data_IF_739611311327
#
_entry.id   IF_739611311327
#
_cell.length_a   1.000
_cell.length_b   1.000
_cell.length_c   1.000
_cell.angle_alpha   90.00
_cell.angle_beta   90.00
_cell.angle_gamma   90.00
#
_symmetry.space_group_name_H-M   'P 1'
#
loop_
_entity.id
_entity.type
_entity.pdbx_description
1 polymer ?
#
# COMPACT_ATOMS: atom_id res chain seq x y z
N UNK A 1 50.99 32.75 -76.64
CA UNK A 1 51.26 32.14 -75.41
C UNK A 1 50.03 32.53 -74.74
N UNK A 2 49.10 31.60 -74.60
CA UNK A 2 48.01 32.17 -73.98
C UNK A 2 47.60 31.27 -72.65
N UNK A 3 47.49 32.39 -71.81
CA UNK A 3 47.20 31.65 -70.21
C UNK A 3 45.91 31.52 -69.67
N UNK A 4 45.46 30.37 -69.24
CA UNK A 4 44.26 29.76 -68.96
C UNK A 4 44.00 29.86 -67.26
N UNK A 5 43.25 30.67 -67.01
CA UNK A 5 43.43 30.70 -65.33
C UNK A 5 42.35 29.53 -64.80
N UNK A 6 43.56 29.19 -63.55
CA UNK A 6 42.99 28.15 -62.32
C UNK A 6 41.36 28.79 -61.95
N UNK A 7 40.30 27.89 -62.28
CA UNK A 7 39.42 28.00 -61.25
C UNK A 7 39.49 26.82 -60.03
N UNK A 8 39.76 27.85 -59.04
CA UNK A 8 39.66 26.67 -57.77
C UNK A 8 37.81 26.88 -56.98
N UNK A 9 37.45 25.55 -57.18
CA UNK A 9 36.13 25.34 -56.61
C UNK A 9 36.45 25.11 -55.11
N UNK A 10 35.67 25.79 -54.51
CA UNK A 10 35.65 25.64 -53.18
C UNK A 10 34.71 24.97 -52.70
N UNK A 11 34.69 24.01 -52.06
CA UNK A 11 33.71 22.98 -51.46
C UNK A 11 33.48 23.26 -49.82
N UNK A 12 32.10 23.57 -49.82
CA UNK A 12 31.21 24.06 -48.87
C UNK A 12 30.87 23.11 -47.86
N UNK A 13 31.86 22.40 -46.82
CA UNK A 13 31.05 21.53 -45.80
C UNK A 13 30.28 21.90 -45.12
N UNK A 14 29.20 21.87 -45.33
CA UNK A 14 27.94 21.92 -44.29
C UNK A 14 27.56 20.86 -43.03
N UNK A 15 28.41 21.22 -41.77
CA UNK A 15 28.30 20.29 -40.89
C UNK A 15 27.07 20.69 -40.41
N UNK A 16 26.14 19.35 -40.73
CA UNK A 16 24.36 19.32 -39.93
C UNK A 16 25.59 18.25 -38.36
N UNK A 17 25.02 19.22 -37.59
CA UNK A 17 24.75 19.52 -36.28
C UNK A 17 23.41 18.31 -35.81
N UNK A 18 23.73 17.02 -35.33
CA UNK A 18 22.65 16.29 -35.25
C UNK A 18 21.88 17.25 -33.59
N UNK A 19 20.36 17.71 -34.27
CA UNK A 19 19.71 18.64 -33.16
C UNK A 19 18.93 16.94 -32.14
N UNK A 20 19.79 17.74 -31.09
CA UNK A 20 19.72 16.58 -29.49
C UNK A 20 17.68 15.88 -28.98
N UNK A 21 18.07 15.33 -29.62
CA UNK A 21 16.61 14.28 -29.33
C UNK A 21 16.06 14.58 -28.33
N UNK A 22 15.30 15.36 -27.48
CA UNK A 22 14.84 15.33 -26.30
C UNK A 22 15.41 13.84 -25.38
N UNK A 23 15.70 13.48 -24.32
CA UNK A 23 15.42 12.46 -24.06
C UNK A 23 14.45 11.98 -23.39
N UNK A 24 13.77 10.60 -23.62
CA UNK A 24 12.73 10.06 -23.01
C UNK A 24 12.60 10.71 -21.28
N UNK A 25 11.49 11.22 -21.63
CA UNK A 25 11.03 12.04 -20.30
C UNK A 25 10.21 10.55 -19.55
N UNK A 26 10.91 10.13 -18.41
CA UNK A 26 10.47 9.06 -17.37
C UNK A 26 9.08 9.08 -16.81
N UNK A 27 8.02 8.82 -17.11
CA UNK A 27 6.61 9.42 -16.76
C UNK A 27 6.93 8.30 -15.61
N UNK A 28 6.79 8.66 -14.22
CA UNK A 28 6.76 8.05 -12.78
C UNK A 28 5.24 7.69 -13.02
N UNK A 29 4.75 6.25 -13.05
CA UNK A 29 3.74 5.70 -13.32
C UNK A 29 2.26 6.40 -12.06
N UNK A 30 1.57 7.10 -12.93
CA UNK A 30 0.64 7.49 -11.86
C UNK A 30 0.21 6.45 -10.54
N UNK A 31 0.09 7.45 -9.57
CA UNK A 31 -0.08 6.33 -8.35
C UNK A 31 -1.39 7.23 -8.02
N UNK A 32 -2.27 6.62 -6.97
CA UNK A 32 -3.64 6.82 -6.62
C UNK A 32 -3.34 7.41 -4.63
N UNK A 33 -4.51 7.86 -4.70
CA UNK A 33 -4.93 8.03 -3.05
C UNK A 33 -5.88 7.43 -2.68
N UNK A 34 -5.58 6.36 -1.48
CA UNK A 34 -7.08 6.13 -0.73
C UNK A 34 -6.49 6.30 0.75
N UNK A 35 -7.39 5.24 1.46
CA UNK A 35 -7.61 5.78 2.80
C UNK A 35 -7.97 4.09 3.32
N UNK A 36 -7.61 3.83 4.47
CA UNK A 36 -8.05 2.56 5.38
C UNK A 36 -8.07 3.53 6.64
N UNK A 37 -9.48 2.37 7.62
CA UNK A 37 -9.58 2.36 8.83
C UNK A 37 -10.69 1.49 9.14
N UNK A 38 -10.49 1.05 10.51
CA UNK A 38 -11.27 -0.03 10.82
C UNK A 38 -13.00 0.05 11.30
N UNK A 39 -13.73 1.10 11.27
CA UNK A 39 -15.19 1.49 10.78
C UNK A 39 -15.28 2.22 9.34
N UNK A 40 -16.32 1.07 8.68
CA UNK A 40 -17.32 1.83 7.88
C UNK A 40 -17.87 3.56 7.87
N UNK A 41 -16.92 4.19 7.27
CA UNK A 41 -17.34 5.64 7.21
C UNK A 41 -18.67 5.93 7.47
N UNK A 42 -19.87 5.43 6.63
CA UNK A 42 -21.00 5.50 6.39
C UNK A 42 -21.24 6.19 5.24
N UNK A 43 -23.06 5.68 4.67
CA UNK A 43 -22.72 5.55 3.36
C UNK A 43 -22.83 7.08 2.78
N UNK A 44 -23.22 8.21 3.72
CA UNK A 44 -23.27 9.81 2.72
C UNK A 44 -22.12 10.48 3.13
N UNK A 45 -21.09 9.45 3.82
CA UNK A 45 -18.99 10.10 3.73
C UNK A 45 -19.00 9.32 2.03
N UNK A 46 -19.53 8.46 1.57
CA UNK A 46 -18.81 8.03 0.15
C UNK A 46 -18.46 9.07 -1.18
N UNK A 47 -19.72 9.56 -0.94
CA UNK A 47 -19.42 10.76 -2.33
C UNK A 47 -18.57 11.94 -1.69
N UNK A 48 -18.56 12.30 -0.46
CA UNK A 48 -17.42 13.34 0.11
C UNK A 48 -16.10 12.83 -0.15
N UNK A 49 -15.30 11.20 0.45
CA UNK A 49 -14.74 10.54 0.21
C UNK A 49 -14.11 10.48 -0.78
N UNK A 50 -15.06 10.30 -2.28
CA UNK A 50 -14.48 9.80 -3.43
C UNK A 50 -14.18 11.19 -4.09
N UNK A 51 -14.17 12.14 -3.94
CA UNK A 51 -13.19 13.67 -4.31
C UNK A 51 -11.63 13.55 -4.35
N UNK A 52 -11.53 12.76 -3.35
CA UNK A 52 -10.27 12.59 -3.00
C UNK A 52 -9.46 11.15 -3.02
N UNK A 53 -10.34 10.46 -3.08
CA UNK A 53 -9.92 9.12 -2.99
C UNK A 53 -10.17 8.07 -3.93
N UNK A 54 -9.31 7.44 -4.40
CA UNK A 54 -9.54 6.02 -4.93
C UNK A 54 -9.92 4.66 -5.21
N UNK A 55 -9.41 4.80 -3.82
CA UNK A 55 -9.60 3.34 -3.31
C UNK A 55 -9.79 3.29 -1.36
N UNK A 56 -10.15 2.35 -0.66
CA UNK A 56 -10.71 2.23 0.66
C UNK A 56 -10.14 0.92 1.21
N UNK A 57 -9.52 0.56 1.97
CA UNK A 57 -10.07 -0.57 2.80
C UNK A 57 -11.41 -0.92 2.92
N UNK A 58 -11.33 -2.38 2.97
CA UNK A 58 -12.35 -2.96 3.55
C UNK A 58 -11.96 -4.59 4.00
N UNK A 59 -12.55 -4.54 5.21
CA UNK A 59 -12.33 -5.52 6.22
C UNK A 59 -13.40 -6.65 6.03
N UNK A 60 -12.53 -8.15 5.29
CA UNK A 60 -13.38 -9.48 5.60
C UNK A 60 -13.73 -9.96 6.68
N UNK A 61 -13.24 -9.78 7.82
CA UNK A 61 -13.66 -10.13 9.15
C UNK A 61 -13.36 -8.88 9.96
N UNK A 62 -13.41 -8.96 11.12
CA UNK A 62 -13.60 -7.90 12.33
C UNK A 62 -12.18 -7.52 12.13
N UNK A 63 -11.81 -6.37 12.07
CA UNK A 63 -10.86 -5.60 12.62
C UNK A 63 -10.39 -5.74 13.71
N UNK A 64 -8.72 -5.18 13.72
CA UNK A 64 -8.01 -5.38 15.42
C UNK A 64 -9.22 -4.76 16.29
N UNK A 65 -9.52 -5.25 17.32
CA UNK A 65 -10.24 -5.09 18.74
C UNK A 65 -11.84 -4.96 18.71
N UNK A 66 -12.27 -5.00 17.43
CA UNK A 66 -13.58 -5.11 17.11
C UNK A 66 -14.30 -6.10 17.07
N UNK A 67 -15.67 -5.76 17.81
CA UNK A 67 -16.84 -7.11 18.17
C UNK A 67 -18.03 -7.59 17.02
N UNK A 68 -17.75 -6.35 15.56
CA UNK A 68 -18.68 -5.89 14.93
C UNK A 68 -17.45 -5.38 13.55
N UNK A 69 -18.31 -6.14 12.27
CA UNK A 69 -17.85 -5.43 10.97
C UNK A 69 -18.64 -4.95 10.27
N UNK A 70 -18.57 -3.33 10.29
CA UNK A 70 -19.28 -2.58 9.84
C UNK A 70 -19.05 -2.48 8.43
N UNK A 71 -17.82 -3.02 7.78
CA UNK A 71 -18.18 -2.78 6.24
C UNK A 71 -18.59 -4.13 5.62
N UNK A 72 -18.96 -5.29 6.33
CA UNK A 72 -20.00 -6.37 5.71
C UNK A 72 -21.30 -5.70 5.15
N UNK A 73 -21.64 -6.20 3.80
CA UNK A 73 -22.54 -5.94 2.80
C UNK A 73 -22.41 -4.99 2.00
N UNK A 74 -21.14 -3.83 2.14
CA UNK A 74 -20.95 -2.54 1.46
C UNK A 74 -20.39 -2.78 0.63
N UNK A 75 -19.79 -3.48 -0.07
CA UNK A 75 -18.89 -3.62 -1.25
C UNK A 75 -19.90 -2.85 -3.08
N UNK A 76 -20.98 -3.81 -2.39
CA UNK A 76 -21.35 -3.34 -4.44
C UNK A 76 -21.76 -1.37 -4.12
N UNK A 77 -22.27 -0.94 -2.71
CA UNK A 77 -22.65 0.06 -2.64
C UNK A 77 -21.15 1.19 -3.13
N UNK A 78 -20.06 1.01 -2.59
CA UNK A 78 -18.35 1.00 -2.55
C UNK A 78 -18.04 0.95 -4.14
N UNK A 79 -18.26 0.41 -4.45
CA UNK A 79 -18.19 -0.27 -5.66
C UNK A 79 -18.71 0.91 -6.86
N UNK A 80 -20.04 1.04 -6.62
CA UNK A 80 -20.87 2.07 -7.66
C UNK A 80 -20.71 3.30 -7.24
N UNK A 81 -20.43 3.85 -6.15
CA UNK A 81 -19.70 4.71 -5.82
C UNK A 81 -17.96 5.19 -6.60
N UNK A 82 -17.41 4.29 -7.12
CA UNK A 82 -16.28 4.24 -7.99
C UNK A 82 -14.91 4.05 -6.81
N UNK A 83 -15.34 3.52 -5.86
CA UNK A 83 -14.40 3.34 -4.95
C UNK A 83 -13.65 1.96 -5.64
N UNK A 84 -12.05 1.30 -5.58
CA UNK A 84 -11.60 0.23 -5.36
C UNK A 84 -11.52 0.18 -4.28
N UNK A 85 -10.68 -1.20 -3.83
CA UNK A 85 -10.16 -2.17 -2.89
C UNK A 85 -8.74 -2.35 -2.32
N UNK A 86 -8.94 -2.16 -0.91
CA UNK A 86 -7.38 -2.79 -0.10
C UNK A 86 -8.48 -3.89 0.74
N UNK A 87 -8.70 -4.90 0.21
CA UNK A 87 -8.79 -6.14 1.07
C UNK A 87 -8.18 -6.16 1.98
N UNK A 88 -8.64 -6.37 3.75
CA UNK A 88 -7.94 -6.64 4.74
C UNK A 88 -8.63 -7.90 5.27
N UNK A 89 -7.71 -8.70 6.28
CA UNK A 89 -7.79 -9.63 7.41
C UNK A 89 -7.03 -9.30 8.46
N UNK A 90 -7.84 -9.51 9.44
CA UNK A 90 -6.80 -9.18 10.97
C UNK A 90 -5.63 -10.54 10.99
N UNK A 91 -4.52 -10.57 11.56
CA UNK A 91 -3.67 -11.28 11.54
C UNK A 91 -3.46 -11.73 13.05
N UNK A 92 -3.16 -12.49 14.07
CA UNK A 92 -2.96 -13.19 14.93
C UNK A 92 -1.90 -12.20 15.74
N UNK A 93 -1.91 -11.93 16.59
CA UNK A 93 -0.37 -11.74 17.71
C UNK A 93 0.50 -12.91 17.40
N UNK A 94 1.40 -12.42 17.75
CA UNK A 94 2.55 -13.78 17.58
C UNK A 94 2.28 -14.46 19.18
N UNK A 95 2.32 -13.99 20.12
CA UNK A 95 2.00 -15.17 21.54
C UNK A 95 1.00 -16.36 21.47
N UNK A 96 -0.12 -15.81 19.91
CA UNK A 96 -0.92 -16.85 19.50
C UNK A 96 -0.23 -17.82 19.17
N UNK A 97 0.41 -17.84 18.55
CA UNK A 97 1.40 -18.57 17.81
C UNK A 97 2.30 -19.40 18.56
N UNK A 98 1.79 -20.04 19.13
CA UNK A 98 2.35 -20.96 20.43
C UNK A 98 3.83 -22.37 19.83
N UNK A 99 3.54 -22.97 18.38
CA UNK A 99 4.14 -23.91 17.73
C UNK A 99 3.77 -23.48 16.20
N UNK A 100 5.25 -24.08 15.44
CA UNK A 100 5.19 -24.11 13.91
C UNK A 100 3.88 -24.71 13.51
N UNK A 101 3.17 -26.11 14.13
CA UNK A 101 2.61 -26.79 13.62
C UNK A 101 1.20 -26.19 13.58
N UNK A 102 0.76 -25.50 15.22
CA UNK A 102 -0.72 -24.56 15.74
C UNK A 102 -0.70 -23.38 14.37
N UNK A 103 0.50 -22.94 14.34
CA UNK A 103 0.54 -22.08 13.46
C UNK A 103 0.39 -22.17 11.92
N UNK A 104 0.87 -23.54 11.50
CA UNK A 104 0.49 -23.48 9.59
C UNK A 104 -1.33 -23.73 9.74
N UNK A 105 -1.70 -24.79 10.99
CA UNK A 105 -3.33 -24.92 11.11
C UNK A 105 -3.87 -23.67 11.27
N UNK A 106 -3.31 -22.61 11.90
CA UNK A 106 -4.45 -21.38 12.28
C UNK A 106 -4.25 -20.73 10.73
N UNK A 107 -2.71 -20.59 9.76
CA UNK A 107 -2.88 -20.00 8.68
C UNK A 107 -3.92 -20.17 8.23
N UNK A 108 -3.53 -21.73 7.79
CA UNK A 108 -4.84 -22.32 6.26
C UNK A 108 -6.28 -21.56 7.23
N UNK A 109 -6.79 -22.22 8.36
CA UNK A 109 -7.87 -22.09 8.51
C UNK A 109 -8.59 -20.84 8.62
N UNK A 110 -7.48 -19.57 8.51
CA UNK A 110 -8.02 -17.94 8.53
C UNK A 110 -7.91 -17.52 6.93
N UNK A 111 -6.87 -17.94 6.66
CA UNK A 111 -7.34 -17.84 4.69
C UNK A 111 -8.30 -18.77 4.36
N UNK A 112 -8.99 -19.69 4.37
CA UNK A 112 -10.04 -20.34 4.38
C UNK A 112 -11.14 -19.24 4.48
N UNK A 113 -11.47 -18.70 5.67
CA UNK A 113 -12.26 -17.83 6.34
C UNK A 113 -12.63 -16.87 5.83
N UNK A 114 -10.96 -16.07 5.19
CA UNK A 114 -11.15 -14.80 4.58
C UNK A 114 -11.66 -14.97 2.63
N UNK A 115 -11.20 -15.84 2.15
CA UNK A 115 -11.95 -16.87 1.41
C UNK A 115 -13.10 -16.52 0.79
N UNK A 116 -13.39 -17.42 1.77
CA UNK A 116 -15.20 -17.36 2.08
C UNK A 116 -15.40 -16.28 2.06
N UNK A 117 -15.57 -14.98 2.99
CA UNK A 117 -16.11 -13.85 2.93
C UNK A 117 -15.67 -12.84 1.39
N UNK A 118 -14.63 -13.12 1.12
CA UNK A 118 -14.58 -12.53 -0.01
C UNK A 118 -15.51 -12.79 -1.04
N UNK A 119 -15.53 -14.36 -1.16
CA UNK A 119 -16.65 -14.81 -2.05
C UNK A 119 -18.23 -14.30 -1.61
N UNK A 120 -18.87 -14.23 -0.56
CA UNK A 120 -19.82 -14.07 -0.13
C UNK A 120 -20.12 -12.66 -0.49
N UNK A 121 -19.06 -11.79 -0.31
CA UNK A 121 -19.07 -10.42 -0.76
C UNK A 121 -19.19 -10.12 -1.94
N UNK A 122 -18.90 -10.89 -2.59
CA UNK A 122 -18.79 -11.05 -4.18
C UNK A 122 -17.57 -10.66 -4.98
N UNK A 123 -16.27 -10.58 -4.20
CA UNK A 123 -14.66 -10.48 -4.53
C UNK A 123 -15.48 -10.85 -6.01
N UNK A 124 -14.25 -10.76 -6.82
CA UNK A 124 -13.81 -12.10 -8.22
C UNK A 124 -12.51 -12.86 -7.64
N UNK A 125 -12.99 -13.64 -8.19
CA UNK A 125 -11.12 -14.48 -8.29
C UNK A 125 -9.87 -13.62 -8.78
N UNK A 126 -8.85 -13.73 -8.09
CA UNK A 126 -7.57 -13.17 -7.99
C UNK A 126 -7.78 -11.69 -7.26
N UNK A 127 -8.97 -11.82 -6.83
CA UNK A 127 -8.86 -9.96 -5.12
C UNK A 127 -7.43 -10.84 -4.79
N UNK A 128 -6.34 -9.75 -4.06
CA UNK A 128 -5.76 -9.59 -3.38
C UNK A 128 -6.33 -9.45 -1.79
N UNK A 129 -6.18 -10.66 -1.15
CA UNK A 129 -6.25 -10.05 0.23
C UNK A 129 -5.25 -9.99 1.28
N UNK A 130 -4.90 -8.75 1.86
CA UNK A 130 -3.79 -8.48 2.60
C UNK A 130 -4.10 -9.26 3.88
N UNK A 131 -2.91 -9.92 4.84
CA UNK A 131 -3.34 -9.86 6.24
C UNK A 131 -2.27 -8.92 6.76
N UNK A 132 -3.43 -8.47 7.83
CA UNK A 132 -3.11 -7.27 8.45
C UNK A 132 -1.80 -7.65 9.68
N UNK A 133 -0.54 -7.59 9.49
CA UNK A 133 0.15 -7.78 10.78
C UNK A 133 0.45 -6.32 11.03
N UNK A 134 0.28 -6.05 12.62
CA UNK A 134 0.71 -5.08 13.72
C UNK A 134 1.89 -5.67 13.68
N UNK A 135 2.44 -6.16 14.58
CA UNK A 135 3.77 -6.13 15.15
C UNK A 135 4.81 -5.85 14.10
N UNK A 136 5.89 -5.29 14.46
CA UNK A 136 7.19 -4.96 13.96
C UNK A 136 8.55 -5.90 14.30
N UNK A 137 9.70 -5.26 13.58
CA UNK A 137 10.49 -5.64 13.69
C UNK A 137 10.27 -7.03 13.26
N UNK A 138 11.56 -8.56 14.05
CA UNK A 138 12.10 -9.91 13.25
C UNK A 138 10.58 -10.37 14.20
N UNK A 139 9.79 -11.10 12.59
CA UNK A 139 8.66 -11.84 13.28
C UNK A 139 9.43 -13.70 14.11
N UNK A 140 8.64 -14.32 14.64
CA UNK A 140 8.98 -15.32 15.44
C UNK A 140 8.74 -16.47 13.92
N UNK A 141 9.33 -17.35 13.86
CA UNK A 141 9.30 -18.27 13.05
C UNK A 141 8.09 -19.48 12.72
N UNK A 142 7.25 -19.24 13.99
CA UNK A 142 6.15 -19.33 13.88
C UNK A 142 4.78 -18.76 13.41
N UNK A 143 5.53 -17.20 12.96
CA UNK A 143 4.65 -15.87 12.48
C UNK A 143 4.94 -16.68 10.81
N UNK A 144 6.12 -16.67 10.68
CA UNK A 144 6.69 -16.77 8.98
C UNK A 144 6.00 -18.10 9.12
N UNK A 145 5.78 -19.51 9.66
CA UNK A 145 4.93 -20.82 8.92
C UNK A 145 3.77 -19.91 8.82
N UNK A 146 2.77 -19.21 9.78
CA UNK A 146 1.88 -18.96 9.40
C UNK A 146 1.54 -17.97 8.10
N UNK A 147 2.22 -17.14 8.16
CA UNK A 147 2.15 -16.45 6.95
C UNK A 147 1.84 -17.04 5.60
N UNK A 148 3.36 -18.01 5.13
CA UNK A 148 3.28 -19.16 4.40
C UNK A 148 1.99 -20.16 3.93
N UNK A 149 1.51 -20.79 5.01
CA UNK A 149 0.51 -21.33 5.10
C UNK A 149 -1.06 -20.54 4.60
N UNK A 150 -1.46 -19.29 5.34
CA UNK A 150 -2.33 -18.30 4.96
C UNK A 150 -1.95 -18.15 3.07
N UNK A 151 -0.79 -17.66 2.48
CA UNK A 151 -0.37 -17.40 1.51
C UNK A 151 -0.65 -18.85 0.36
N UNK A 152 -0.38 -19.44 1.06
CA UNK A 152 -0.81 -21.17 0.18
C UNK A 152 -1.89 -21.54 -0.05
N UNK A 153 -2.66 -20.85 1.03
CA UNK A 153 -4.54 -21.57 0.88
C UNK A 153 -4.90 -20.75 0.49
N UNK A 154 -4.87 -19.29 0.27
CA UNK A 154 -5.84 -18.23 -0.85
C UNK A 154 -4.74 -18.69 -2.04
N UNK A 155 -4.24 -18.95 -2.50
CA UNK A 155 -3.65 -19.33 -4.00
C UNK A 155 -4.44 -20.34 -4.34
N UNK A 156 -4.62 -21.43 -3.12
CA UNK A 156 -5.62 -22.88 -3.50
C UNK A 156 -6.87 -21.98 -4.07
N UNK A 157 -7.33 -21.29 -3.22
CA UNK A 157 -8.53 -20.63 -3.20
C UNK A 157 -8.97 -19.74 -4.27
N UNK A 158 -7.90 -19.64 -5.40
CA UNK A 158 -8.05 -18.88 -6.54
C UNK A 158 -8.02 -17.25 -6.25
N UNK A 159 -7.20 -16.99 -5.38
CA UNK A 159 -6.93 -15.09 -4.66
C UNK A 159 -5.48 -15.16 -4.65
N UNK A 160 -5.64 -13.93 -4.77
CA UNK A 160 -4.13 -13.50 -4.21
C UNK A 160 -3.50 -13.17 -3.11
N UNK A 161 -2.52 -13.44 -2.37
CA UNK A 161 -2.19 -12.83 -1.18
C UNK A 161 -1.20 -11.25 -1.04
N UNK A 162 -1.64 -10.70 0.38
CA UNK A 162 -1.03 -9.72 0.57
C UNK A 162 -0.31 -9.80 2.05
N UNK A 163 0.58 -8.89 2.26
CA UNK A 163 0.36 -8.41 3.64
C UNK A 163 0.75 -6.63 4.04
N UNK A 164 -0.06 -6.02 5.04
CA UNK A 164 0.18 -4.93 5.74
C UNK A 164 1.26 -5.17 6.73
N UNK A 165 2.27 -4.37 6.91
CA UNK A 165 3.40 -4.61 7.95
C UNK A 165 4.51 -3.66 7.87
N UNK A 166 4.81 -3.39 9.03
CA UNK A 166 5.79 -2.14 9.21
C UNK A 166 7.08 -2.67 7.85
N UNK A 167 7.19 -1.06 7.37
CA UNK A 167 8.12 -0.54 6.35
C UNK A 167 9.08 0.17 7.42
N UNK A 168 8.73 0.23 8.79
CA UNK A 168 10.25 0.89 9.36
C UNK A 168 11.28 0.18 9.86
N UNK A 169 12.23 0.79 9.97
CA UNK A 169 13.59 0.47 11.14
C UNK A 169 13.14 0.00 12.47
N UNK A 170 13.38 -0.98 12.61
CA UNK A 170 13.72 -1.86 14.11
C UNK A 170 15.13 -2.12 14.50
N UNK A 171 15.28 -1.22 15.15
CA UNK A 171 16.58 -1.82 16.23
C UNK A 171 16.66 -2.97 17.03
N UNK A 172 17.43 -4.16 16.80
CA UNK A 172 17.58 -4.73 17.40
C UNK A 172 18.92 -5.28 18.56
N UNK A 173 19.16 -4.28 18.61
CA UNK A 173 20.69 -4.02 19.87
C UNK A 173 22.05 -4.44 18.67
N UNK A 174 22.88 -4.16 19.31
CA UNK A 174 24.28 -3.92 18.77
C UNK A 174 24.47 -3.61 17.89
N UNK A 175 23.78 -2.29 17.28
CA UNK A 175 23.79 -1.87 16.06
C UNK A 175 23.22 -2.48 15.05
N UNK A 176 22.38 -3.77 14.83
CA UNK A 176 21.96 -4.70 13.87
C UNK A 176 20.32 -3.82 13.77
N UNK A 177 19.44 -3.95 12.68
CA UNK A 177 18.62 -3.36 12.44
C UNK A 177 17.71 -4.17 11.47
N UNK A 178 16.19 -4.49 11.37
CA UNK A 178 15.52 -5.23 10.84
C UNK A 178 14.40 -4.61 10.29
N UNK A 179 13.58 -4.44 9.05
CA UNK A 179 12.34 -3.91 8.46
C UNK A 179 11.46 -5.38 8.57
N UNK A 180 10.22 -5.27 9.09
CA UNK A 180 9.77 -6.30 9.13
C UNK A 180 9.19 -6.90 7.78
N UNK A 181 8.89 -6.01 7.09
CA UNK A 181 8.71 -6.25 5.40
C UNK A 181 10.01 -6.90 4.45
N UNK A 182 11.19 -6.58 4.96
CA UNK A 182 12.02 -7.53 4.67
C UNK A 182 12.61 -9.01 5.27
N UNK A 183 11.76 -9.00 6.25
CA UNK A 183 11.92 -10.12 6.95
C UNK A 183 10.80 -11.12 6.47
N UNK A 184 9.74 -10.77 6.63
CA UNK A 184 9.24 -11.67 5.69
C UNK A 184 9.04 -11.69 4.77
N UNK A 185 10.00 -10.93 3.67
CA UNK A 185 10.17 -11.36 2.20
C UNK A 185 11.15 -12.31 2.23
N UNK A 186 12.16 -12.51 2.96
CA UNK A 186 12.97 -13.27 2.82
C UNK A 186 12.58 -14.27 3.60
N UNK A 187 11.57 -14.97 4.51
CA UNK A 187 11.43 -16.06 4.66
C UNK A 187 10.02 -16.74 4.28
N UNK A 188 9.52 -16.10 2.57
CA UNK A 188 8.40 -16.58 2.44
C UNK A 188 8.76 -17.32 0.95
N UNK A 189 9.85 -17.36 0.48
CA UNK A 189 10.73 -18.06 -0.38
C UNK A 189 10.22 -17.46 -1.62
N UNK A 190 10.09 -18.28 -2.89
CA UNK A 190 9.66 -18.26 -4.26
C UNK A 190 7.79 -17.33 -4.22
N UNK A 191 7.49 -17.85 -3.08
CA UNK A 191 5.85 -16.98 -2.99
C UNK A 191 6.14 -15.28 -3.47
N UNK A 192 5.16 -15.30 -4.47
CA UNK A 192 4.69 -14.18 -5.05
C UNK A 192 3.46 -13.81 -3.80
N UNK A 193 3.60 -12.50 -3.66
CA UNK A 193 2.96 -11.59 -2.50
C UNK A 193 3.08 -10.39 -3.03
N UNK A 194 1.74 -9.36 -2.80
CA UNK A 194 2.03 -7.98 -2.22
C UNK A 194 2.08 -7.32 -1.62
N UNK A 195 2.93 -6.37 -1.45
CA UNK A 195 3.28 -5.43 0.04
C UNK A 195 2.62 -4.49 0.67
N UNK A 196 1.61 -4.17 1.54
CA UNK A 196 1.05 -3.03 1.71
C UNK A 196 2.31 -2.65 3.04
N UNK A 197 2.91 -1.21 2.91
CA UNK A 197 3.74 -0.89 3.96
C UNK A 197 3.34 0.33 4.80
N UNK A 198 3.41 0.04 6.07
CA UNK A 198 3.37 1.78 6.59
C UNK A 198 5.09 1.75 7.17
N UNK A 199 4.99 3.10 6.73
CA UNK A 199 6.09 4.01 7.35
C UNK A 199 6.27 5.84 7.39
N UNK A 200 5.39 6.00 8.48
CA UNK A 200 4.54 7.09 8.76
C UNK A 200 5.36 8.11 10.01
N UNK A 201 6.70 7.63 9.61
CA UNK A 201 7.90 8.82 10.46
C UNK A 201 7.49 10.14 9.71
N UNK A 202 6.49 10.78 10.53
CA UNK A 202 5.84 12.50 9.74
C UNK A 202 7.51 13.42 10.45
N UNK A 203 7.73 14.06 9.68
CA UNK A 203 6.48 14.53 8.29
C UNK A 203 7.35 13.51 7.37
N UNK A 204 7.23 12.17 6.71
CA UNK A 204 7.78 11.62 5.64
C UNK A 204 6.70 12.63 4.31
N UNK A 205 7.53 12.65 3.35
CA UNK A 205 6.98 13.01 2.16
C UNK A 205 5.96 11.96 1.30
N UNK A 206 4.67 12.54 1.56
CA UNK A 206 4.12 13.71 1.44
C UNK A 206 3.93 14.86 2.49
N UNK A 207 4.60 14.11 3.65
CA UNK A 207 3.97 14.36 4.56
C UNK A 207 2.36 14.34 5.42
N UNK A 208 1.43 14.86 5.94
CA UNK A 208 0.48 15.47 6.96
C UNK A 208 -0.60 15.67 5.82
N UNK A 209 -0.60 16.14 4.65
CA UNK A 209 -0.91 16.65 3.73
C UNK A 209 -1.75 15.84 2.60
N UNK A 210 -2.48 16.33 2.19
CA UNK A 210 -3.21 15.35 0.52
C UNK A 210 -2.21 15.45 0.05
N UNK A 211 -1.19 14.77 -0.70
CA UNK A 211 -0.49 15.79 -1.93
C UNK A 211 -1.30 15.49 -3.43
N UNK A 212 -1.27 16.41 -4.29
CA UNK A 212 -1.81 17.08 -5.58
C UNK A 212 -1.57 15.76 -6.40
N UNK A 213 0.15 15.26 -6.10
CA UNK A 213 0.57 14.27 -7.04
C UNK A 213 1.15 13.28 -6.58
N UNK A 214 0.48 12.12 -5.82
CA UNK A 214 0.60 11.13 -5.06
C UNK A 214 2.06 11.01 -5.46
N UNK A 215 3.18 10.46 -4.36
CA UNK A 215 4.50 9.91 -4.92
C UNK A 215 4.10 8.27 -5.01
N UNK A 216 5.21 7.76 -5.74
CA UNK A 216 5.00 6.40 -5.84
C UNK A 216 4.89 5.12 -4.52
N UNK A 217 4.05 4.14 -4.23
CA UNK A 217 4.70 3.94 -3.03
C UNK A 217 6.37 3.05 -2.61
N UNK A 218 6.68 3.21 -3.55
CA UNK A 218 8.31 3.47 -3.63
C UNK A 218 8.84 3.95 -2.77
N UNK A 219 8.48 5.29 -2.48
CA UNK A 219 8.82 6.70 -1.91
C UNK A 219 8.27 5.85 -0.36
N UNK A 220 7.99 4.89 0.50
CA UNK A 220 7.94 4.28 1.50
C UNK A 220 9.52 4.13 1.91
N UNK A 221 10.32 4.42 1.16
CA UNK A 221 11.67 3.41 1.03
C UNK A 221 11.79 1.59 1.03
N UNK A 222 10.88 1.57 0.52
CA UNK A 222 10.59 -0.07 0.46
C UNK A 222 10.35 -0.28 -1.25
N UNK A 223 11.16 -0.77 -2.22
CA UNK A 223 11.23 -0.55 -3.30
C UNK A 223 10.38 -1.83 -3.84
N UNK A 224 9.49 -2.54 -3.42
CA UNK A 224 8.60 -3.41 -3.79
C UNK A 224 7.34 -3.09 -3.14
N UNK A 225 7.05 -2.30 -2.57
CA UNK A 225 5.74 -1.59 -2.07
C UNK A 225 5.06 -1.76 -3.23
N UNK A 226 3.81 -2.43 -3.25
CA UNK A 226 2.56 -2.03 -4.30
C UNK A 226 1.40 -1.23 -3.41
N UNK A 227 1.68 -0.95 -2.33
CA UNK A 227 1.11 -0.04 -1.73
C UNK A 227 1.39 0.62 -0.22
N UNK A 228 1.24 2.07 0.05
CA UNK A 228 2.22 2.28 0.30
C UNK A 228 1.26 3.64 1.76
N UNK A 229 0.80 3.14 3.22
CA UNK A 229 0.49 3.75 4.34
C UNK A 229 1.34 4.97 4.76
N UNK A 230 1.28 6.14 4.43
CA UNK A 230 1.77 7.39 4.36
C UNK A 230 1.81 8.17 5.87
N UNK A 231 0.55 7.86 6.12
CA UNK A 231 0.13 8.63 7.33
C UNK A 231 -0.65 7.74 8.02
N UNK A 232 -0.67 7.47 9.65
CA UNK A 232 -1.68 7.18 10.71
C UNK A 232 -2.38 8.15 11.24
N UNK A 233 -3.32 8.01 11.25
CA UNK A 233 -4.34 9.29 11.96
C UNK A 233 -4.19 8.90 13.37
N UNK A 234 -3.11 9.99 14.32
CA UNK A 234 -3.06 9.76 15.65
C UNK A 234 -3.95 9.71 16.59
N UNK A 235 -3.63 9.10 17.22
CA UNK A 235 -5.07 8.63 17.93
C UNK A 235 -4.91 9.32 19.20
N UNK A 236 -3.92 10.17 19.74
CA UNK A 236 -3.15 11.48 20.54
C UNK A 236 -2.27 12.39 20.44
N UNK A 237 -2.60 13.43 20.88
CA UNK A 237 -2.05 14.52 20.80
C UNK A 237 -0.77 14.36 21.07
N UNK A 238 0.06 13.98 21.84
CA UNK A 238 1.33 13.53 21.68
C UNK A 238 2.29 13.02 20.34
N UNK A 239 1.53 12.46 19.53
CA UNK A 239 2.25 11.87 18.40
C UNK A 239 1.95 12.68 17.26
N UNK A 240 0.64 13.83 17.55
CA UNK A 240 0.09 14.90 16.66
C UNK A 240 1.56 15.90 16.44
N UNK A 241 2.28 16.11 17.58
CA UNK A 241 3.41 17.07 17.96
C UNK A 241 4.45 16.89 17.00
N UNK A 242 4.50 16.19 16.48
CA UNK A 242 5.85 15.88 15.27
C UNK A 242 5.14 15.81 13.82
N UNK A 243 4.12 16.27 13.66
CA UNK A 243 3.38 16.24 12.47
C UNK A 243 2.38 17.96 11.94
N UNK A 244 3.52 18.78 11.32
CA UNK A 244 2.71 19.82 11.02
C UNK A 244 1.84 19.37 10.15
N UNK A 245 0.79 20.31 9.96
CA UNK A 245 -0.54 20.17 9.26
C UNK A 245 -1.65 19.16 10.34
N UNK A 246 -1.35 18.48 11.04
CA UNK A 246 -2.07 17.94 11.92
C UNK A 246 -3.58 18.86 12.06
N UNK A 247 -4.58 18.35 12.57
CA UNK A 247 -5.84 19.30 12.89
C UNK A 247 -5.46 19.00 14.06
N UNK A 248 -6.27 20.12 15.24
CA UNK A 248 -6.48 20.15 16.65
C UNK A 248 -7.27 19.00 17.03
N UNK A 249 -8.29 17.65 16.33
CA UNK A 249 -8.66 16.76 16.72
C UNK A 249 -7.72 15.32 16.79
N UNK A 250 -6.39 15.43 15.95
CA UNK A 250 -5.20 14.39 15.72
C UNK A 250 -5.86 14.13 14.03
N UNK A 251 -6.37 14.61 13.24
CA UNK A 251 -6.57 14.15 11.87
C UNK A 251 -5.49 15.10 10.69
N UNK A 252 -4.91 13.75 10.77
CA UNK A 252 -3.40 14.35 9.63
C UNK A 252 -4.24 14.65 8.27
N UNK A 253 -5.15 15.41 7.85
CA UNK A 253 -5.57 15.76 6.36
C UNK A 253 -6.53 17.16 7.04
N UNK A 254 -6.57 18.03 6.07
CA UNK A 254 -6.84 19.13 6.53
C UNK A 254 -7.87 19.72 5.37
N UNK A 255 -7.49 19.23 3.96
CA UNK A 255 -8.31 19.59 3.23
C UNK A 255 -9.84 19.85 3.29
N UNK A 256 -10.21 18.79 3.85
CA UNK A 256 -11.80 18.62 3.95
C UNK A 256 -12.59 18.53 5.59
N UNK A 257 -13.25 19.72 5.80
CA UNK A 257 -13.49 20.17 6.68
C UNK A 257 -14.63 18.68 7.69
N UNK A 258 -15.28 18.01 6.49
CA UNK A 258 -16.27 16.90 6.77
C UNK A 258 -15.27 15.83 6.89
N UNK A 259 -14.34 15.69 6.69
CA UNK A 259 -13.26 14.08 6.20
C UNK A 259 -12.79 14.37 7.88
N UNK A 260 -12.06 14.93 8.48
CA UNK A 260 -11.62 15.09 9.41
C UNK A 260 -12.65 13.94 10.84
N UNK A 261 -13.91 14.45 10.86
CA UNK A 261 -14.29 13.87 11.58
C UNK A 261 -14.06 11.80 11.03
N UNK A 262 -13.50 11.29 9.90
CA UNK A 262 -13.59 10.04 9.86
C UNK A 262 -11.99 9.67 10.53
N UNK A 263 -11.04 10.16 11.17
CA UNK A 263 -9.97 9.41 11.45
C UNK A 263 -9.35 8.84 9.97
N UNK A 264 -9.11 8.88 9.52
CA UNK A 264 -8.50 8.16 7.85
C UNK A 264 -6.80 8.05 8.43
N UNK A 265 -6.40 6.69 8.24
CA UNK A 265 -5.02 6.64 7.72
C UNK A 265 -4.74 6.34 6.07
N UNK A 266 -4.24 7.34 5.71
CA UNK A 266 -3.81 7.96 4.29
C UNK A 266 -3.16 7.03 3.60
N UNK A 267 -2.85 6.52 2.76
CA UNK A 267 -2.22 5.86 1.23
C UNK A 267 -2.35 6.12 0.04
N UNK A 268 -0.78 5.29 -0.36
CA UNK A 268 -1.11 5.85 -2.08
C UNK A 268 -0.56 4.04 -2.12
N UNK A 269 -1.25 3.87 -3.38
CA UNK A 269 -1.04 2.38 -4.52
C UNK A 269 -0.83 3.16 -5.36
N UNK A 270 -0.52 2.07 -6.29
CA UNK A 270 0.39 1.87 -7.85
C UNK A 270 -1.05 1.70 -9.04
N UNK A 271 -2.37 1.47 -7.96
CA UNK A 271 -3.59 1.12 -8.69
C UNK A 271 -4.66 1.74 -7.90
N UNK A 272 -5.55 1.95 -8.84
CA UNK A 272 -6.96 2.89 -8.25
C UNK A 272 -7.88 1.96 -7.29
N UNK A 273 -7.68 0.54 -8.06
CA UNK A 273 -7.99 -0.50 -7.50
C UNK A 273 -6.69 -1.73 -6.77
N UNK A 274 -6.20 -1.64 -5.21
CA UNK A 274 -4.94 -2.46 -5.20
C UNK A 274 -5.31 -3.55 -5.34
N UNK A 275 -6.28 -4.56 -4.82
CA UNK A 275 -6.73 -5.87 -4.23
C UNK A 275 -7.17 -6.28 -5.94
N UNK A 276 -7.04 -5.60 -7.07
CA UNK A 276 -7.76 -6.69 -8.31
C UNK A 276 -6.18 -6.64 -9.03
N UNK A 277 -5.57 -7.98 -8.78
CA UNK A 277 -4.74 -8.11 -9.71
C UNK A 277 -5.01 -8.02 -11.04
N UNK A 278 -4.30 -7.47 -12.08
CA UNK A 278 -4.25 -7.07 -13.78
C UNK A 278 -3.84 -7.98 -14.52
#
# INVERSE_FOLDING_TARGET
MRILPLIAIGLLILFFSPANAPAPQSSTPPAYLGFDRNDYPGDAALPILRKSFSFSSYWLGFPPNAKTNSWHGKRALMQSAGFGFLLLYAGPDSRQLKSIVLAVARGKSDAQKAAASAKSEGFPEGSVIFLDIEEGGRLPPSYHAYVRAFTDELKKSGLGAGVYCSGLVDDEGDGNTIITSDDIRNHLGAREISYWVYNDSCPPSPGCSLPQNPPPPSASGIPYAAVWQFVRSPRDTQSAVHCTGYASNGNCYLAFDTARQWHLDLNVASSPDPSRLR
#
